data_IF_126374640597
#
_entry.id   IF_126374640597
#
_cell.length_a   1.000
_cell.length_b   1.000
_cell.length_c   1.000
_cell.angle_alpha   90.00
_cell.angle_beta   90.00
_cell.angle_gamma   90.00
#
_symmetry.space_group_name_H-M   'P 1'
#
loop_
_entity.id
_entity.type
_entity.pdbx_description
1 polymer ?
#
# COMPACT_ATOMS: atom_id res chain seq x y z
N UNK A 1 48.05 -5.49 23.81
CA UNK A 1 46.34 -5.74 23.80
C UNK A 1 45.31 -4.92 23.13
N UNK A 2 45.70 -3.85 23.32
CA UNK A 2 44.74 -2.68 22.86
C UNK A 2 44.88 -2.20 21.23
N UNK A 3 46.03 -3.33 20.51
CA UNK A 3 45.87 -2.88 19.44
C UNK A 3 44.44 -4.12 18.57
N UNK A 4 44.37 -5.38 19.41
CA UNK A 4 44.17 -6.52 18.77
C UNK A 4 42.47 -6.45 19.20
N UNK A 5 41.86 -5.86 20.09
CA UNK A 5 40.44 -5.17 20.40
C UNK A 5 39.76 -3.95 19.20
N UNK A 6 41.00 -3.64 19.31
CA UNK A 6 40.42 -2.51 17.78
C UNK A 6 40.23 -2.64 16.62
N UNK A 7 41.10 -3.36 16.48
CA UNK A 7 41.02 -4.43 14.62
C UNK A 7 39.71 -5.28 14.67
N UNK A 8 39.34 -6.00 15.95
CA UNK A 8 38.11 -7.03 16.65
C UNK A 8 36.81 -6.12 16.44
N UNK A 9 36.72 -5.16 17.22
CA UNK A 9 35.56 -4.05 17.39
C UNK A 9 35.23 -3.20 15.78
N UNK A 10 36.34 -2.98 14.50
CA UNK A 10 36.27 -3.05 13.31
C UNK A 10 35.84 -3.60 12.74
N UNK A 11 35.79 -4.85 13.11
CA UNK A 11 35.18 -5.86 12.10
C UNK A 11 33.54 -6.70 12.56
N UNK A 12 33.74 -6.14 13.81
CA UNK A 12 32.19 -6.33 13.98
C UNK A 12 31.19 -5.10 14.04
N UNK A 13 32.14 -3.91 13.86
CA UNK A 13 31.06 -2.65 13.97
C UNK A 13 29.95 -2.75 12.34
N UNK A 14 30.75 -3.46 11.01
CA UNK A 14 29.31 -3.45 10.17
C UNK A 14 28.55 -4.62 9.82
N UNK A 15 28.62 -5.45 10.70
CA UNK A 15 27.41 -6.32 10.86
C UNK A 15 25.90 -6.31 11.12
N UNK A 16 25.89 -5.22 12.36
CA UNK A 16 24.82 -4.35 12.95
C UNK A 16 24.39 -3.65 11.62
N UNK A 17 25.37 -2.73 11.04
CA UNK A 17 24.68 -1.98 10.22
C UNK A 17 24.13 -2.56 8.62
N UNK A 18 24.72 -3.68 8.47
CA UNK A 18 24.45 -4.66 7.14
C UNK A 18 23.14 -4.61 7.58
N UNK A 19 22.59 -5.39 8.72
CA UNK A 19 21.41 -6.39 9.45
C UNK A 19 20.89 -5.08 9.23
N UNK A 20 20.78 -3.67 9.60
CA UNK A 20 19.78 -2.71 9.67
C UNK A 20 19.32 -2.25 8.41
N UNK A 21 20.42 -2.14 7.15
CA UNK A 21 20.13 -2.49 5.67
C UNK A 21 19.16 -3.21 5.34
N UNK A 22 19.52 -4.64 5.43
CA UNK A 22 18.65 -5.31 5.20
C UNK A 22 17.52 -5.27 5.97
N UNK A 23 17.08 -5.58 6.98
CA UNK A 23 15.84 -4.83 7.59
C UNK A 23 14.83 -3.91 7.25
N UNK A 24 15.48 -3.12 6.68
CA UNK A 24 14.91 -1.89 5.82
C UNK A 24 14.61 -2.42 4.20
N UNK A 25 15.09 -3.02 3.82
CA UNK A 25 14.73 -3.73 2.22
C UNK A 25 13.32 -4.64 2.94
N UNK A 26 13.15 -5.11 3.65
CA UNK A 26 11.91 -6.01 4.20
C UNK A 26 10.70 -4.29 3.96
N UNK A 27 10.34 -3.51 2.84
CA UNK A 27 8.93 -3.21 2.47
C UNK A 27 7.46 -4.27 2.98
N UNK A 28 7.26 -4.91 4.02
CA UNK A 28 6.27 -5.37 4.28
C UNK A 28 5.08 -4.35 3.69
N UNK A 29 5.01 -4.60 2.59
CA UNK A 29 3.60 -4.13 2.10
C UNK A 29 2.15 -4.35 2.51
N UNK A 30 2.39 -3.26 3.66
CA UNK A 30 1.20 -3.72 4.86
C UNK A 30 -0.31 -2.79 3.61
N UNK A 31 -1.31 -4.25 3.79
CA UNK A 31 -2.27 -4.11 3.16
C UNK A 31 -3.48 -4.53 3.77
N UNK A 32 -4.46 -3.82 3.79
CA UNK A 32 -5.80 -4.22 4.46
C UNK A 32 -6.18 -5.44 4.05
N UNK A 33 -6.97 -6.54 4.73
CA UNK A 33 -7.10 -7.79 4.56
C UNK A 33 -9.16 -7.23 4.45
N UNK A 34 -9.06 -7.66 3.36
CA UNK A 34 -11.18 -7.76 3.36
C UNK A 34 -11.23 -8.43 2.08
N UNK A 35 -12.78 -8.61 2.01
CA UNK A 35 -13.85 -9.30 1.27
C UNK A 35 -13.80 -8.23 -0.47
N UNK A 36 -13.48 -8.96 -1.74
CA UNK A 36 -14.57 -8.37 -2.10
C UNK A 36 -15.80 -8.82 -3.20
N UNK A 37 -15.85 -8.53 -4.15
CA UNK A 37 -17.57 -8.90 -4.85
C UNK A 37 -17.75 -7.50 -6.30
N UNK A 38 -18.11 -8.38 -7.33
CA UNK A 38 -19.00 -7.92 -7.97
C UNK A 38 -20.45 -7.56 -7.81
N UNK A 39 -20.01 -6.28 -8.57
CA UNK A 39 -21.89 -5.57 -8.64
C UNK A 39 -22.46 -5.62 -10.57
N UNK A 40 -23.37 -5.27 -10.70
CA UNK A 40 -23.88 -5.02 -11.52
C UNK A 40 -24.37 -3.74 -11.69
N UNK A 41 -24.75 -3.40 -13.37
CA UNK A 41 -24.97 -2.01 -13.42
C UNK A 41 -26.96 -1.73 -12.56
N UNK A 42 -27.45 -0.28 -12.81
CA UNK A 42 -26.29 0.93 -12.94
C UNK A 42 -25.39 1.12 -12.04
N UNK A 43 -24.58 1.84 -12.91
CA UNK A 43 -23.16 2.24 -12.22
C UNK A 43 -23.18 3.54 -11.41
N UNK A 44 -23.89 4.49 -11.75
CA UNK A 44 -24.10 5.90 -12.01
C UNK A 44 -25.77 5.85 -11.00
N UNK A 45 -26.20 7.25 -9.67
CA UNK A 45 -24.89 7.96 -9.72
C UNK A 45 -23.98 7.29 -8.59
N UNK A 46 -22.73 7.98 -8.84
CA UNK A 46 -22.03 7.81 -7.28
C UNK A 46 -21.91 8.73 -6.45
N UNK A 47 -21.48 8.43 -5.52
CA UNK A 47 -21.29 9.39 -4.17
C UNK A 47 -20.35 10.58 -4.68
N UNK A 48 -19.51 10.33 -5.31
CA UNK A 48 -18.10 11.28 -5.52
C UNK A 48 -18.29 11.95 -6.72
N UNK A 49 -19.29 11.54 -8.17
CA UNK A 49 -18.88 12.20 -9.08
C UNK A 49 -20.53 12.18 -9.62
N UNK A 50 -21.61 11.77 -9.17
CA UNK A 50 -22.81 11.55 -9.55
C UNK A 50 -23.08 11.01 -10.60
N UNK A 51 -24.04 11.74 -11.74
CA UNK A 51 -23.92 11.20 -12.66
C UNK A 51 -23.32 10.96 -13.96
N UNK A 52 -21.85 11.85 -13.79
CA UNK A 52 -21.04 11.87 -14.77
C UNK A 52 -20.36 10.35 -15.05
N UNK A 53 -20.88 9.89 -16.32
CA UNK A 53 -20.03 8.85 -16.68
C UNK A 53 -18.16 8.96 -16.93
N UNK A 54 -18.14 10.10 -17.07
CA UNK A 54 -16.66 10.58 -17.38
C UNK A 54 -15.87 10.16 -16.03
N UNK A 55 -16.24 9.82 -15.14
CA UNK A 55 -15.49 9.16 -13.73
C UNK A 55 -14.54 7.88 -14.01
N UNK A 56 -15.62 7.27 -15.36
CA UNK A 56 -14.53 5.76 -14.86
C UNK A 56 -13.49 5.82 -16.08
N UNK A 57 -12.25 5.17 -15.82
CA UNK A 57 -11.20 4.72 -16.45
C UNK A 57 -11.84 4.05 -18.03
N UNK A 58 -10.65 4.30 -18.46
CA UNK A 58 -10.54 3.01 -20.22
C UNK A 58 -10.81 1.72 -19.78
N UNK A 59 -11.60 0.86 -20.19
CA UNK A 59 -11.27 -0.35 -19.56
C UNK A 59 -12.31 -0.96 -18.38
N UNK A 60 -13.34 0.44 -17.94
CA UNK A 60 -13.87 0.24 -16.79
C UNK A 60 -13.50 -0.67 -15.34
N UNK A 61 -12.08 -0.48 -15.20
CA UNK A 61 -11.40 -0.45 -13.40
C UNK A 61 -11.58 -0.15 -12.81
N UNK A 62 -12.30 0.06 -12.47
CA UNK A 62 -13.28 1.14 -10.47
C UNK A 62 -13.76 0.09 -9.53
N UNK A 63 -14.02 0.50 -8.75
CA UNK A 63 -14.85 -0.55 -7.47
C UNK A 63 -15.03 0.73 -6.97
N UNK A 64 -16.59 0.08 -6.19
CA UNK A 64 -17.22 0.33 -4.31
C UNK A 64 -16.15 -0.02 -3.22
N UNK A 65 -16.16 1.09 -2.69
CA UNK A 65 -15.81 0.57 -1.30
C UNK A 65 -16.43 1.00 -0.40
N UNK A 66 -16.35 0.43 0.68
CA UNK A 66 -17.26 0.73 1.63
C UNK A 66 -17.22 1.73 2.91
N UNK A 67 -18.02 1.88 3.66
CA UNK A 67 -17.63 3.52 4.98
C UNK A 67 -16.25 3.54 5.42
N UNK A 68 -15.72 2.09 5.75
CA UNK A 68 -14.53 2.44 6.34
C UNK A 68 -12.93 2.73 5.50
N UNK A 69 -13.11 2.01 4.18
CA UNK A 69 -12.51 2.74 3.15
C UNK A 69 -12.81 3.56 2.42
N UNK A 70 -14.03 4.45 2.18
CA UNK A 70 -14.41 5.61 1.25
C UNK A 70 -14.16 6.73 2.22
N UNK A 71 -13.83 6.90 3.63
CA UNK A 71 -13.36 7.91 4.35
C UNK A 71 -14.06 9.54 4.13
N UNK A 72 -15.24 9.09 4.26
CA UNK A 72 -16.20 10.69 3.74
C UNK A 72 -15.95 11.18 2.60
N UNK A 73 -15.59 10.68 1.85
CA UNK A 73 -15.64 11.47 0.19
C UNK A 73 -13.66 11.41 0.01
N UNK A 74 -12.49 11.34 0.82
CA UNK A 74 -11.36 11.56 0.65
C UNK A 74 -10.98 10.41 -0.07
N UNK A 75 -11.40 9.06 -0.29
CA UNK A 75 -10.53 8.30 -1.06
C UNK A 75 -11.68 8.61 -2.59
N UNK A 76 -12.91 9.60 -3.28
CA UNK A 76 -13.08 9.67 -4.33
C UNK A 76 -11.91 9.95 -5.61
N UNK A 77 -11.32 8.75 -6.05
CA UNK A 77 -10.38 8.98 -7.54
C UNK A 77 -9.36 8.07 -7.03
N UNK A 78 -9.19 7.60 -5.92
CA UNK A 78 -8.10 6.77 -5.34
C UNK A 78 -7.70 6.16 -5.77
N UNK A 79 -6.73 5.04 -6.16
CA UNK A 79 -6.17 3.93 -6.69
C UNK A 79 -5.64 2.73 -6.38
N UNK A 80 -6.60 1.60 -5.92
CA UNK A 80 -5.97 0.60 -5.07
C UNK A 80 -5.06 -0.40 -5.67
N UNK A 81 -4.41 -1.45 -5.43
CA UNK A 81 -3.88 -2.87 -5.54
C UNK A 81 -4.70 -3.42 -4.95
N UNK A 82 -5.02 -4.57 -5.73
CA UNK A 82 -5.81 -5.63 -4.54
C UNK A 82 -4.51 -7.18 -4.77
N UNK A 83 -4.09 -7.77 -3.89
CA UNK A 83 -4.06 -9.26 -4.21
C UNK A 83 -4.76 -10.70 -3.58
N UNK A 84 -4.93 -11.39 -4.76
CA UNK A 84 -5.54 -12.38 -4.07
C UNK A 84 -4.66 -13.50 -3.22
#
# INVERSE_FOLDING_TARGET
MVLSFARIIMRLFPLPIFLCILLKQMSLVLGDVGTASSYGPPYIPTVCDGNRAEQFPPGNMFVAVNEGLWDNGAACGRRYRIRI
#
